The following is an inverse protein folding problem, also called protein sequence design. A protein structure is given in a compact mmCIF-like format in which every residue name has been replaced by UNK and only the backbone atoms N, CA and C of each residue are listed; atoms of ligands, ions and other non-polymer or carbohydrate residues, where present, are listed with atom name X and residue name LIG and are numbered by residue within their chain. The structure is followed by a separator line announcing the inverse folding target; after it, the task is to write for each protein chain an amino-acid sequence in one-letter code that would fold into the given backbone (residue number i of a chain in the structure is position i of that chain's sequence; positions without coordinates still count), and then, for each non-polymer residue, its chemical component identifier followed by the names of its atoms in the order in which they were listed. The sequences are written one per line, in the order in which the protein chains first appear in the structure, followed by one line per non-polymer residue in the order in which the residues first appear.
data_IF_332596311933
#
_entry.id   IF_332596311933
#
_cell.length_a   1.000
_cell.length_b   1.000
_cell.length_c   1.000
_cell.angle_alpha   90.00
_cell.angle_beta   90.00
_cell.angle_gamma   90.00
#
_symmetry.space_group_name_H-M   'P 1'
#
loop_
_entity.id
_entity.type
_entity.pdbx_description
1 polymer ?
#
# COMPACT_ATOMS: atom_id res chain seq x y z
N UNK A 1 -6.26 21.76 -8.35
CA UNK A 1 -6.24 20.43 -7.45
C UNK A 1 -6.21 20.68 -5.92
N UNK A 2 -7.26 19.82 -4.92
CA UNK A 2 -6.99 19.90 -3.88
C UNK A 2 -5.93 19.80 -2.99
N UNK A 3 -5.23 20.83 -2.43
CA UNK A 3 -3.90 20.82 -1.90
C UNK A 3 -3.60 19.46 -0.81
N UNK A 4 -4.57 19.29 0.05
CA UNK A 4 -4.72 18.31 0.57
C UNK A 4 -4.77 16.93 0.28
N UNK A 5 -5.55 16.67 -1.17
CA UNK A 5 -5.42 15.26 -1.42
C UNK A 5 -4.36 14.46 -2.22
N UNK A 6 -3.32 16.41 -2.73
CA UNK A 6 -2.14 15.97 -3.00
C UNK A 6 -0.94 15.31 -1.68
N UNK A 7 -1.35 16.14 -0.62
CA UNK A 7 -0.25 15.84 0.51
C UNK A 7 -0.83 14.35 1.44
N UNK A 8 -2.05 14.32 1.71
CA UNK A 8 -2.08 12.96 1.90
C UNK A 8 -1.89 11.64 0.80
N UNK A 9 -1.75 11.83 -0.71
CA UNK A 9 -1.10 10.65 -1.51
C UNK A 9 0.25 10.59 -1.52
N UNK A 10 0.94 12.16 -1.39
CA UNK A 10 2.60 12.02 -0.52
C UNK A 10 2.81 11.50 0.43
N UNK A 11 2.20 11.76 1.15
CA UNK A 11 2.38 11.11 2.75
C UNK A 11 2.35 9.84 2.77
N UNK A 12 1.26 9.18 1.98
CA UNK A 12 1.00 7.97 1.93
C UNK A 12 2.06 7.11 0.91
N UNK A 13 2.51 7.65 0.03
CA UNK A 13 3.85 7.78 -0.69
C UNK A 13 5.16 7.14 0.04
N UNK A 14 5.35 8.22 1.25
CA UNK A 14 6.32 8.12 1.74
C UNK A 14 6.32 7.33 3.00
N UNK A 15 5.20 6.81 3.23
CA UNK A 15 5.16 5.96 4.27
C UNK A 15 5.20 4.20 4.15
N UNK A 16 4.74 4.29 2.61
CA UNK A 16 4.97 3.12 1.68
C UNK A 16 6.79 2.76 1.55
N UNK A 17 7.70 3.65 1.01
CA UNK A 17 8.68 3.60 0.96
C UNK A 17 9.35 3.49 1.98
N UNK A 18 8.81 3.81 3.14
CA UNK A 18 9.90 3.65 4.43
C UNK A 18 9.56 2.27 4.64
N UNK A 19 8.79 1.59 4.80
CA UNK A 19 8.04 0.83 5.24
C UNK A 19 8.60 -0.55 4.21
N UNK A 20 8.08 -0.38 3.31
CA UNK A 20 9.17 -1.37 2.11
C UNK A 20 10.95 -1.49 2.03
N UNK A 21 11.21 -0.57 2.34
CA UNK A 21 12.66 0.06 2.25
C UNK A 21 12.70 -0.97 3.75
N UNK A 22 11.93 -0.92 5.13
CA UNK A 22 12.27 -1.48 6.36
C UNK A 22 12.11 -2.62 6.24
N UNK A 23 11.41 -3.40 5.12
CA UNK A 23 11.00 -4.68 4.92
C UNK A 23 12.34 -5.64 4.14
N UNK A 24 12.91 -4.39 3.24
CA UNK A 24 13.99 -4.90 2.19
C UNK A 24 15.19 -5.01 2.97
N UNK A 25 15.58 -4.06 4.16
CA UNK A 25 16.75 -4.35 4.94
C UNK A 25 16.67 -5.03 5.84
N UNK A 26 15.82 -5.17 7.04
CA UNK A 26 15.56 -6.19 8.22
C UNK A 26 14.78 -7.45 8.00
N UNK A 27 14.24 -7.71 6.86
CA UNK A 27 13.71 -8.76 6.81
C UNK A 27 12.32 -9.06 7.02
N UNK A 28 11.26 -10.48 7.65
CA UNK A 28 10.31 -10.26 8.26
C UNK A 28 10.60 -10.58 9.42
N UNK A 29 11.89 -11.23 10.03
CA UNK A 29 11.77 -11.40 11.57
C UNK A 29 11.54 -10.05 12.32
N UNK A 30 11.56 -8.88 12.15
CA UNK A 30 10.98 -8.03 13.24
C UNK A 30 9.78 -8.14 12.86
N UNK A 31 8.30 -8.21 11.82
CA UNK A 31 7.38 -8.63 11.83
C UNK A 31 6.53 -8.90 13.20
N UNK A 32 5.87 -8.04 13.72
CA UNK A 32 5.38 -8.89 15.06
C UNK A 32 4.48 -10.18 14.61
N UNK A 33 4.15 -11.08 15.23
CA UNK A 33 3.57 -12.46 14.93
C UNK A 33 4.13 -13.35 13.90
N UNK A 34 5.85 -13.11 13.65
CA UNK A 34 6.12 -13.48 13.12
C UNK A 34 7.10 -14.86 13.76
N UNK A 35 7.32 -16.47 13.64
CA UNK A 35 6.97 -17.32 14.20
C UNK A 35 8.42 -18.39 13.53
N UNK A 36 8.29 -18.32 12.14
CA UNK A 36 9.18 -19.01 11.69
C UNK A 36 9.65 -18.67 10.28
N UNK A 37 11.14 -18.32 10.21
CA UNK A 37 11.54 -17.60 8.71
C UNK A 37 12.58 -18.61 8.19
N UNK A 38 12.24 -19.13 6.64
CA UNK A 38 13.21 -19.67 5.90
C UNK A 38 13.61 -18.73 4.98
N UNK A 39 14.67 -19.47 4.60
CA UNK A 39 15.86 -18.39 3.54
C UNK A 39 14.59 -18.74 2.53
N UNK A 40 13.95 -19.49 1.97
CA UNK A 40 12.96 -18.75 1.16
C UNK A 40 11.60 -18.46 1.14
N UNK A 41 10.73 -17.76 2.28
CA UNK A 41 9.89 -17.28 2.62
C UNK A 41 10.68 -16.04 3.21
N UNK A 42 12.04 -15.31 3.76
CA UNK A 42 12.63 -14.53 3.85
C UNK A 42 13.10 -13.63 2.38
N UNK A 43 13.52 -14.30 0.74
CA UNK A 43 13.87 -14.14 0.03
C UNK A 43 12.53 -13.47 -1.35
N UNK A 44 11.52 -14.54 -0.69
CA UNK A 44 9.90 -14.23 -1.20
C UNK A 44 9.82 -12.97 -0.45
N UNK A 45 9.42 -12.93 0.42
CA UNK A 45 8.94 -11.59 1.43
C UNK A 45 10.04 -10.18 0.88
N UNK A 46 10.90 -10.33 0.60
CA UNK A 46 12.05 -9.10 0.00
C UNK A 46 11.96 -8.64 -1.33
N UNK A 47 11.68 -9.49 -1.98
CA UNK A 47 11.00 -9.41 -3.53
C UNK A 47 9.45 -9.12 -3.63
N UNK A 48 8.56 -8.93 -2.78
CA UNK A 48 7.54 -8.17 -2.72
C UNK A 48 7.27 -7.16 -2.73
N UNK A 49 8.55 -7.24 -0.98
CA UNK A 49 9.01 -5.64 -0.27
C UNK A 49 9.44 -4.68 -1.32
N UNK A 50 9.98 -5.40 -2.72
CA UNK A 50 10.69 -4.64 -3.59
C UNK A 50 9.98 -4.07 -5.04
N UNK A 51 9.17 -4.94 -4.65
CA UNK A 51 7.55 -3.98 -5.78
C UNK A 51 6.78 -3.23 -4.85
N UNK A 52 6.57 -3.12 -3.49
CA UNK A 52 5.77 -2.51 -2.59
C UNK A 52 6.33 -0.69 -2.51
N UNK A 53 7.97 -1.33 -2.34
CA UNK A 53 8.83 0.01 -2.69
C UNK A 53 8.47 0.76 -3.91
N UNK A 54 8.57 -0.37 -5.49
CA UNK A 54 8.20 0.85 -6.37
C UNK A 54 6.90 1.48 -7.02
N UNK A 55 6.05 0.44 -5.92
CA UNK A 55 4.84 0.79 -6.07
C UNK A 55 4.26 2.47 -5.25
N UNK A 56 5.03 2.73 -3.78
CA UNK A 56 5.33 3.62 -3.46
C UNK A 56 5.82 4.83 -4.05
N UNK A 57 7.35 4.54 -5.27
CA UNK A 57 7.85 5.77 -5.69
C UNK A 57 6.80 5.97 -6.54
N UNK A 58 5.93 5.09 -7.92
CA UNK A 58 5.38 5.49 -8.63
C UNK A 58 4.08 6.93 -7.98
N UNK A 59 3.57 6.22 -6.81
CA UNK A 59 2.21 6.59 -6.08
C UNK A 59 2.98 8.31 -5.84
N UNK A 60 4.19 8.32 -5.38
CA UNK A 60 4.59 9.43 -5.20
C UNK A 60 4.44 10.51 -6.40
N UNK A 61 4.97 10.02 -7.43
CA UNK A 61 5.49 10.07 -9.25
C UNK A 61 3.86 10.89 -9.65
N UNK A 62 2.80 10.26 -9.25
CA UNK A 62 1.84 10.40 -9.99
C UNK A 62 0.81 11.39 -8.81
N UNK A 63 1.38 11.49 -7.69
CA UNK A 63 1.29 12.45 -6.52
C UNK A 63 1.44 14.27 -6.72
N UNK A 64 2.54 14.29 -7.99
CA UNK A 64 3.05 15.08 -7.96
C UNK A 64 2.47 15.91 -9.21
N UNK A 65 1.67 15.41 -9.57
CA UNK A 65 0.44 15.82 -11.21
C UNK A 65 -0.39 15.46 -11.40
N UNK A 66 -1.54 15.26 -10.24
CA UNK A 66 -2.39 13.74 -10.67
C UNK A 66 -3.14 14.01 -11.65
N UNK A 67 -3.86 15.27 -12.07
CA UNK A 67 -4.77 15.41 -13.38
C UNK A 67 -3.69 14.96 -14.64
N UNK A 68 -2.18 15.23 -14.60
CA UNK A 68 -1.90 14.23 -15.68
C UNK A 68 -1.61 12.93 -16.22
N UNK A 69 -1.47 12.50 -14.60
CA UNK A 69 -0.83 11.11 -14.49
C UNK A 69 -2.41 10.34 -14.13
N UNK A 70 -3.72 10.38 -13.92
CA UNK A 70 -4.99 9.71 -13.88
C UNK A 70 -5.24 8.16 -13.54
N UNK A 71 -5.01 7.80 -15.03
CA UNK A 71 -5.01 6.42 -15.01
C UNK A 71 -3.90 5.46 -14.29
N UNK A 72 -2.89 6.16 -14.12
CA UNK A 72 -1.79 5.22 -13.68
C UNK A 72 -2.18 5.61 -11.96
N UNK A 73 -2.55 6.93 -11.66
CA UNK A 73 -2.30 6.72 -10.25
C UNK A 73 -4.33 6.08 -9.45
N UNK A 74 -4.85 6.35 -10.49
CA UNK A 74 -6.62 5.55 -10.48
C UNK A 74 -5.89 3.96 -10.34
N UNK A 75 -4.64 3.28 -11.26
CA UNK A 75 -4.38 2.06 -11.33
C UNK A 75 -4.00 1.61 -10.04
N UNK A 76 -2.76 2.91 -9.55
CA UNK A 76 -2.37 2.11 -7.95
C UNK A 76 -3.56 2.08 -7.36
N UNK A 77 -4.69 3.24 -7.05
CA UNK A 77 -5.56 2.96 -6.25
C UNK A 77 -6.05 1.33 -6.13
N UNK A 78 -6.40 1.15 -7.18
CA UNK A 78 -7.08 -0.24 -7.82
C UNK A 78 -5.79 -1.87 -6.98
N UNK A 79 -5.05 -1.39 -7.16
CA UNK A 79 -3.66 -2.31 -6.88
C UNK A 79 -3.84 -2.41 -5.31
N UNK A 80 -3.80 -1.00 -4.70
CA UNK A 80 -3.94 -1.49 -3.67
C UNK A 80 -5.35 -1.75 -2.83
N UNK A 81 -6.57 -1.39 -3.07
CA UNK A 81 -7.37 -2.12 -2.79
C UNK A 81 -7.43 -3.76 -3.57
N UNK A 82 -7.04 -4.05 -4.28
CA UNK A 82 -7.01 -5.64 -4.05
C UNK A 82 -6.01 -6.67 -3.50
N UNK A 83 -4.70 -5.53 -2.95
CA UNK A 83 -3.77 -5.71 -1.91
C UNK A 83 -4.86 -6.24 -0.54
N UNK A 84 -5.71 -5.53 -0.38
CA UNK A 84 -6.46 -5.94 1.08
C UNK A 84 -7.38 -6.52 0.79
N UNK A 85 -8.17 -6.89 -0.40
CA UNK A 85 -8.82 -7.83 -0.69
C UNK A 85 -8.02 -9.19 -0.63
N UNK A 86 -6.79 -9.44 -1.16
CA UNK A 86 -6.01 -10.61 -1.09
C UNK A 86 -5.70 -10.83 0.62
N UNK A 87 -5.65 -10.03 1.41
CA UNK A 87 -5.68 -9.82 3.17
C UNK A 87 -7.06 -10.93 3.61
N UNK A 88 -8.27 -10.59 2.48
CA UNK A 88 -9.60 -11.32 3.36
C UNK A 88 -9.53 -12.74 2.92
N UNK A 89 -8.85 -13.02 1.85
CA UNK A 89 -8.60 -14.43 0.98
C UNK A 89 -7.85 -14.73 2.12
N UNK A 90 -6.14 -14.25 2.81
CA UNK A 90 -5.68 -15.00 4.13
C UNK A 90 -6.23 -15.31 5.12
N UNK A 91 -7.45 -14.26 5.67
CA UNK A 91 -8.04 -14.39 7.09
C UNK A 91 -8.99 -15.53 6.64
N UNK A 92 -9.40 -15.54 5.57
CA UNK A 92 -10.40 -17.01 5.66
C UNK A 92 -10.04 -18.42 5.10
N UNK A 93 -8.50 -18.22 4.73
CA UNK A 93 -7.93 -19.63 4.34
C UNK A 93 -6.72 -19.86 5.70
N UNK A 94 -6.11 -18.78 6.06
CA UNK A 94 -5.17 -19.16 7.55
C UNK A 94 -5.48 -18.45 8.72
N UNK A 95 -6.75 -17.56 8.76
CA UNK A 95 -7.20 -17.32 10.55
C UNK A 95 -6.48 -15.90 10.45
N UNK A 96 -7.01 -15.34 11.87
CA UNK A 96 -6.61 -13.87 12.50
C UNK A 96 -4.93 -13.25 12.40
N UNK A 97 -4.62 -12.77 11.22
CA UNK A 97 -3.68 -12.38 11.54
C UNK A 97 -3.42 -11.37 12.95
N UNK A 98 -1.95 -10.97 13.07
CA UNK A 98 -1.96 -10.06 14.27
C UNK A 98 -2.75 -8.16 13.86
N UNK A 99 -3.35 -8.36 14.82
CA UNK A 99 -4.02 -6.96 15.24
C UNK A 99 -3.24 -6.10 14.20
N UNK A 100 -2.38 -5.65 14.17
CA UNK A 100 -1.80 -4.23 13.28
C UNK A 100 -2.01 -4.69 11.55
N UNK A 101 -1.93 -5.73 11.31
CA UNK A 101 -2.27 -6.37 9.55
C UNK A 101 -4.06 -6.18 9.54
N UNK A 102 -4.31 -6.52 10.56
CA UNK A 102 -6.15 -6.31 10.64
C UNK A 102 -6.54 -4.37 9.85
N UNK A 103 -5.69 -3.80 10.77
CA UNK A 103 -5.85 -1.82 10.64
C UNK A 103 -4.99 -1.75 9.47
N UNK A 104 -4.15 -2.32 9.25
CA UNK A 104 -3.61 -2.17 7.83
C UNK A 104 -4.23 -1.95 6.65
N UNK A 105 -5.54 -3.49 6.76
CA UNK A 105 -5.88 -4.42 5.43
C UNK A 105 -7.00 -3.05 5.66
N UNK A 106 -7.75 -3.24 6.57
CA UNK A 106 -8.97 -2.01 6.63
C UNK A 106 -8.75 -0.48 5.94
N UNK A 107 -7.55 -0.59 5.97
CA UNK A 107 -6.87 1.13 5.51
C UNK A 107 -6.99 0.60 4.30
N UNK A 108 -6.06 -0.60 3.63
CA UNK A 108 -6.09 -0.97 2.16
C UNK A 108 -7.37 -1.18 1.13
N UNK A 109 -8.64 -1.42 2.04
CA UNK A 109 -9.88 -1.07 1.59
C UNK A 109 -10.73 -0.11 1.64
N UNK A 110 -10.59 0.46 2.94
CA UNK A 110 -11.03 2.12 2.69
C UNK A 110 -10.13 3.23 2.20
N UNK A 111 -9.19 3.13 2.51
CA UNK A 111 -8.60 4.43 1.65
C UNK A 111 -8.77 4.56 0.25
N UNK A 112 -8.36 3.75 -0.67
CA UNK A 112 -8.47 3.87 -1.78
C UNK A 112 -9.87 4.21 -2.41
N UNK A 113 -11.04 3.61 -2.02
CA UNK A 113 -12.04 4.09 -2.63
C UNK A 113 -12.51 5.51 -2.41
N UNK A 114 -11.76 6.18 -1.04
CA UNK A 114 -12.35 7.44 -0.15
C UNK A 114 -11.14 8.38 -1.68
N UNK A 115 -9.79 8.05 -1.48
CA UNK A 115 -9.28 8.94 -2.30
C UNK A 115 -9.30 8.91 -4.01
N UNK A 116 -10.18 7.86 -4.34
CA UNK A 116 -10.61 8.01 -5.71
C UNK A 116 -11.67 8.75 -5.98
N UNK A 117 -12.44 8.65 -4.73
CA UNK A 117 -13.54 9.93 -4.80
C UNK A 117 -13.48 10.91 -5.09
N UNK A 118 -12.10 11.09 -3.47
CA UNK A 118 -12.09 13.04 -3.62
C UNK A 118 -11.55 13.23 -4.78
N UNK A 119 -10.40 12.59 -5.94
CA UNK A 119 -9.29 13.10 -6.74
C UNK A 119 -10.50 13.09 -8.17
N UNK A 120 -12.00 12.07 -8.12
CA UNK A 120 -12.71 12.73 -9.18
C UNK A 120 -13.55 13.86 -8.77
N UNK A 121 -13.85 14.05 -7.53
CA UNK A 121 -15.14 15.49 -7.14
C UNK A 121 -13.68 16.63 -7.71
N UNK A 122 -12.70 16.62 -7.30
CA UNK A 122 -11.49 17.76 -7.39
C UNK A 122 -11.02 18.15 -8.68
N UNK A 123 -11.66 17.29 -9.74
CA UNK A 123 -11.58 17.70 -11.05
C UNK A 123 -12.74 18.44 -11.49
N UNK A 124 -14.13 18.30 -11.09
CA UNK A 124 -15.36 18.78 -11.54
C UNK A 124 -15.61 20.12 -11.34
N UNK A 125 -14.25 20.77 -10.43
CA UNK A 125 -14.35 21.85 -10.26
C UNK A 125 -13.18 22.76 -10.74
#
# INVERSE_FOLDING_TARGET
MDKVLRLVALAGALFIVVVASTHILLGQSWIPGTTAVTPTLDSEHRFYSSLFLMYGLALGWCAQDIPKRREVFHFLLLTLFVGGLTRVVSLVAAGWPHPMFVVLGAVELIVPPVVWRLSVTAQTT
#
